data_IF_809513235363
#
_entry.id   IF_809513235363
#
_cell.length_a   1.000
_cell.length_b   1.000
_cell.length_c   1.000
_cell.angle_alpha   90.00
_cell.angle_beta   90.00
_cell.angle_gamma   90.00
#
_symmetry.space_group_name_H-M   'P 1'
#
loop_
_entity.id
_entity.type
_entity.pdbx_description
1 polymer ?
#
# COMPACT_ATOMS: atom_id res chain seq x y z
N UNK A 1 -6.53 -3.46 -28.82
CA UNK A 1 -5.58 -3.29 -30.01
C UNK A 1 -4.11 -4.07 -29.84
N UNK A 2 -4.15 -5.12 -30.59
CA UNK A 2 -3.55 -6.48 -30.71
C UNK A 2 -1.70 -5.40 -31.12
N UNK A 3 -0.98 -5.75 -30.72
CA UNK A 3 0.10 -5.57 -31.26
C UNK A 3 0.96 -6.75 -32.20
N UNK A 4 0.96 -7.26 -33.52
CA UNK A 4 1.47 -8.15 -34.03
C UNK A 4 2.45 -8.18 -34.08
N UNK A 5 3.76 -9.37 -33.74
CA UNK A 5 5.23 -8.95 -33.89
C UNK A 5 5.48 -9.70 -35.02
N UNK A 6 5.56 -9.70 -36.55
CA UNK A 6 6.39 -10.42 -37.50
C UNK A 6 7.43 -9.64 -37.66
N UNK A 7 8.85 -10.75 -37.35
CA UNK A 7 10.53 -10.48 -37.48
C UNK A 7 10.48 -10.40 -39.01
N UNK A 8 10.95 -9.97 -39.58
CA UNK A 8 11.69 -9.95 -41.04
C UNK A 8 13.19 -10.81 -40.66
N UNK A 9 13.77 -11.41 -40.76
CA UNK A 9 14.83 -11.94 -41.16
C UNK A 9 14.85 -11.83 -42.48
N UNK A 10 15.93 -10.71 -42.89
CA UNK A 10 16.93 -10.63 -43.84
C UNK A 10 18.05 -11.80 -44.12
N UNK A 11 18.18 -12.50 -45.44
CA UNK A 11 19.25 -13.21 -45.56
C UNK A 11 20.72 -12.34 -46.17
N UNK A 12 21.75 -12.65 -46.05
CA UNK A 12 22.71 -12.07 -45.94
C UNK A 12 23.96 -13.54 -47.16
N UNK A 13 23.95 -12.99 -48.21
CA UNK A 13 24.63 -13.54 -49.26
C UNK A 13 25.93 -12.30 -49.74
N UNK A 14 27.29 -13.21 -49.03
CA UNK A 14 28.24 -13.01 -49.92
C UNK A 14 28.75 -11.29 -50.75
N UNK A 15 29.89 -11.10 -50.07
CA UNK A 15 31.33 -11.04 -51.36
C UNK A 15 31.89 -9.46 -51.60
N UNK A 16 33.00 -8.85 -51.14
CA UNK A 16 33.94 -8.73 -51.15
C UNK A 16 34.37 -7.19 -51.48
N UNK A 17 35.34 -6.36 -51.04
CA UNK A 17 36.41 -5.87 -51.48
C UNK A 17 36.50 -4.13 -51.03
N UNK A 18 37.06 -3.73 -50.22
CA UNK A 18 38.22 -2.27 -50.47
C UNK A 18 37.45 -0.76 -50.42
N UNK A 19 37.68 -0.23 -49.34
CA UNK A 19 38.75 1.08 -49.14
C UNK A 19 38.18 1.90 -47.74
N UNK A 20 39.22 2.11 -47.32
CA UNK A 20 39.59 2.57 -45.90
C UNK A 20 39.50 4.68 -46.32
N UNK A 21 38.58 5.27 -45.89
CA UNK A 21 38.49 6.29 -45.49
C UNK A 21 37.96 6.98 -44.07
N UNK A 22 38.41 7.39 -43.65
CA UNK A 22 38.30 7.74 -42.14
C UNK A 22 37.41 8.78 -41.84
N UNK A 23 36.36 8.86 -41.36
CA UNK A 23 35.63 10.22 -41.05
C UNK A 23 34.98 10.03 -39.84
N UNK A 24 35.76 9.86 -38.50
CA UNK A 24 35.48 9.59 -37.30
C UNK A 24 35.14 11.22 -36.56
N UNK A 25 33.73 11.30 -36.15
CA UNK A 25 33.41 12.66 -34.88
C UNK A 25 32.60 13.38 -35.68
N UNK A 26 31.45 13.47 -35.83
CA UNK A 26 30.41 14.24 -35.63
C UNK A 26 28.67 13.28 -35.60
N UNK A 27 28.23 12.28 -35.75
CA UNK A 27 27.26 11.68 -36.18
C UNK A 27 26.66 10.87 -34.40
N UNK A 28 27.36 10.99 -33.95
CA UNK A 28 26.88 9.92 -32.54
C UNK A 28 26.34 10.86 -31.75
N UNK A 29 26.35 12.40 -31.49
CA UNK A 29 25.85 13.12 -30.97
C UNK A 29 24.46 13.56 -30.38
N UNK A 30 23.83 13.51 -32.10
CA UNK A 30 22.74 13.46 -32.84
C UNK A 30 21.90 12.85 -32.30
N UNK A 31 22.44 11.69 -32.93
CA UNK A 31 21.47 10.27 -32.52
C UNK A 31 21.43 9.77 -30.95
N UNK A 32 22.03 10.29 -30.22
CA UNK A 32 21.27 10.02 -28.61
C UNK A 32 20.10 10.97 -28.34
N UNK A 33 20.64 12.48 -28.46
CA UNK A 33 19.50 13.00 -28.21
C UNK A 33 17.87 13.00 -28.52
N UNK A 34 17.33 12.02 -29.47
CA UNK A 34 16.21 11.40 -29.95
C UNK A 34 15.73 9.95 -29.72
N UNK A 35 16.30 9.12 -28.71
CA UNK A 35 16.03 7.89 -28.17
C UNK A 35 14.69 8.32 -27.18
N UNK A 36 14.05 9.00 -27.44
CA UNK A 36 12.63 8.97 -26.89
C UNK A 36 11.73 7.80 -26.79
N UNK A 37 11.65 7.27 -25.40
CA UNK A 37 11.37 5.95 -24.99
C UNK A 37 10.02 5.62 -26.02
N UNK A 38 10.22 4.20 -27.16
CA UNK A 38 9.10 3.91 -27.40
C UNK A 38 7.70 4.02 -27.41
N UNK A 39 6.71 4.29 -27.77
CA UNK A 39 5.22 3.94 -27.24
C UNK A 39 5.07 3.09 -25.81
N UNK A 40 5.40 1.92 -26.51
CA UNK A 40 5.45 0.60 -25.77
C UNK A 40 6.20 0.74 -24.35
N UNK A 41 7.38 1.82 -24.34
CA UNK A 41 8.68 1.00 -23.75
C UNK A 41 8.14 2.40 -22.53
N UNK A 42 7.09 3.48 -22.94
CA UNK A 42 6.94 4.38 -22.01
C UNK A 42 5.62 4.05 -21.19
N UNK A 43 4.61 3.39 -21.65
CA UNK A 43 3.41 2.82 -21.28
C UNK A 43 4.41 1.56 -20.16
N UNK A 44 5.19 0.88 -20.47
CA UNK A 44 5.82 -0.04 -19.84
C UNK A 44 6.36 0.46 -18.19
N UNK A 45 7.03 1.51 -18.34
CA UNK A 45 7.73 2.25 -17.24
C UNK A 45 6.88 2.86 -16.30
N UNK A 46 5.50 3.04 -17.24
CA UNK A 46 4.45 4.06 -16.57
C UNK A 46 3.71 2.85 -15.40
N UNK A 47 3.09 1.51 -16.26
CA UNK A 47 2.68 0.31 -15.31
C UNK A 47 3.75 0.08 -14.48
N UNK A 48 5.24 -0.32 -14.29
CA UNK A 48 5.96 -0.43 -13.46
C UNK A 48 6.06 0.29 -12.17
N UNK A 49 6.02 1.41 -12.38
CA UNK A 49 5.96 2.55 -11.41
C UNK A 49 5.01 2.47 -10.64
N UNK A 50 3.68 2.18 -11.06
CA UNK A 50 2.10 1.94 -10.49
C UNK A 50 2.17 0.72 -8.89
N UNK A 51 2.93 -0.29 -9.88
CA UNK A 51 2.71 -1.30 -9.24
C UNK A 51 4.38 -1.80 -8.31
N UNK A 52 4.93 -0.53 -8.29
CA UNK A 52 6.23 -0.24 -7.09
C UNK A 52 5.77 0.62 -6.23
N UNK A 53 4.40 1.42 -6.73
CA UNK A 53 4.20 2.41 -5.44
C UNK A 53 3.18 1.67 -4.81
N UNK A 54 2.26 0.93 -5.24
CA UNK A 54 1.19 0.19 -4.67
C UNK A 54 1.88 -0.99 -3.64
N UNK A 55 2.73 -1.66 -3.98
CA UNK A 55 3.46 -2.52 -2.88
C UNK A 55 4.30 -1.92 -1.68
N UNK A 56 4.62 -0.78 -2.07
CA UNK A 56 5.34 -0.01 -1.15
C UNK A 56 4.10 0.85 -0.33
N UNK A 57 2.81 1.62 -0.98
CA UNK A 57 1.69 1.24 0.11
C UNK A 57 1.71 0.21 1.24
N UNK A 58 0.82 -1.05 0.37
CA UNK A 58 0.94 -2.17 0.82
C UNK A 58 1.62 -2.74 1.93
N UNK A 59 3.07 -2.34 1.83
CA UNK A 59 4.33 -2.89 2.99
C UNK A 59 4.27 -1.55 4.08
N UNK A 60 4.16 -0.48 3.64
CA UNK A 60 4.21 0.59 5.33
C UNK A 60 2.47 0.12 5.85
N UNK A 61 1.38 -0.14 5.42
CA UNK A 61 0.01 -0.61 5.63
C UNK A 61 0.33 -1.65 6.43
N UNK A 62 1.21 -2.77 5.83
CA UNK A 62 1.05 -4.05 6.57
C UNK A 62 1.19 -3.66 7.90
N UNK A 63 2.28 -2.86 7.92
CA UNK A 63 3.82 -2.61 8.99
C UNK A 63 3.33 -2.04 9.71
N UNK A 64 2.31 -0.93 9.35
CA UNK A 64 1.43 -0.11 10.67
C UNK A 64 0.50 -0.63 11.27
N UNK A 65 -0.42 -1.89 10.82
CA UNK A 65 -1.14 -2.24 10.67
C UNK A 65 -0.84 -3.43 11.89
N UNK A 66 0.38 -4.13 11.74
CA UNK A 66 0.98 -5.40 12.40
C UNK A 66 1.78 -4.57 13.98
N UNK A 67 2.31 -3.24 14.15
CA UNK A 67 2.65 -2.42 15.22
C UNK A 67 1.87 -1.96 16.28
N UNK A 68 0.92 -1.45 15.34
CA UNK A 68 -0.27 -1.29 16.22
C UNK A 68 -1.28 -1.94 17.10
N UNK A 69 -1.54 -3.48 16.28
CA UNK A 69 -2.07 -4.20 17.45
C UNK A 69 -1.05 -5.27 18.39
N UNK A 70 0.15 -4.84 17.88
CA UNK A 70 1.19 -5.68 19.17
C UNK A 70 1.24 -4.23 19.91
N UNK A 71 1.50 -2.98 20.06
CA UNK A 71 1.76 -2.20 20.86
C UNK A 71 0.48 -2.11 21.75
N UNK A 72 -0.68 -2.31 21.32
CA UNK A 72 -2.31 -1.86 21.99
C UNK A 72 -2.51 -3.15 22.73
N UNK A 73 -1.95 -4.56 22.13
CA UNK A 73 -2.12 -5.50 23.09
C UNK A 73 -0.79 -5.56 24.13
N UNK A 74 0.30 -5.49 24.27
CA UNK A 74 1.14 -5.23 25.07
C UNK A 74 1.07 -4.14 26.15
N UNK A 75 0.53 -2.71 25.59
CA UNK A 75 -0.22 -1.60 26.25
C UNK A 75 -1.32 -2.11 27.25
N UNK A 76 -2.19 -2.83 27.31
CA UNK A 76 -3.49 -3.17 27.57
C UNK A 76 -2.98 -4.35 28.56
N UNK A 77 -2.58 -5.14 28.08
CA UNK A 77 -1.09 -6.23 29.35
C UNK A 77 -0.52 -5.63 30.77
N UNK A 78 0.31 -4.32 30.03
CA UNK A 78 1.17 -3.74 31.38
C UNK A 78 -0.12 -2.64 32.07
N UNK A 79 -1.22 -2.48 31.50
CA UNK A 79 -1.86 -1.36 31.98
C UNK A 79 -2.67 -1.85 33.10
N UNK A 80 -3.19 -3.58 32.31
CA UNK A 80 -4.51 -3.87 33.86
C UNK A 80 -3.50 -4.24 34.81
N UNK A 81 -2.31 -4.73 34.36
CA UNK A 81 -1.40 -5.32 35.15
C UNK A 81 -0.96 -4.44 36.76
N UNK A 82 -1.15 -3.15 35.92
CA UNK A 82 -0.40 -2.08 36.89
C UNK A 82 -1.69 -1.87 37.82
N UNK A 83 -2.94 -1.46 36.81
CA UNK A 83 -3.95 -1.68 38.02
C UNK A 83 -4.86 -2.11 39.23
N UNK A 84 -4.41 -3.44 38.35
CA UNK A 84 -4.59 -4.60 39.62
C UNK A 84 -3.52 -5.01 40.52
N UNK A 85 -2.49 -4.08 40.63
CA UNK A 85 -0.87 -4.21 41.70
C UNK A 85 -0.12 -5.36 41.40
N UNK A 86 -0.33 -6.11 40.30
CA UNK A 86 0.66 -6.89 39.63
C UNK A 86 1.80 -6.81 39.09
N UNK A 87 3.09 -6.71 39.76
CA UNK A 87 4.65 -6.31 39.21
C UNK A 87 4.93 -7.54 38.94
N UNK A 88 5.30 -7.64 37.37
CA UNK A 88 6.17 -9.03 36.61
C UNK A 88 4.80 -10.19 35.95
N UNK A 89 3.97 -9.82 35.48
CA UNK A 89 3.07 -11.01 35.45
C UNK A 89 4.05 -11.82 33.48
N UNK A 90 4.74 -10.90 33.26
CA UNK A 90 5.45 -10.73 32.26
C UNK A 90 6.77 -12.29 32.29
N UNK A 91 7.34 -12.45 33.60
CA UNK A 91 8.12 -13.32 33.71
C UNK A 91 7.50 -14.83 34.12
N UNK A 92 6.00 -14.87 34.18
CA UNK A 92 5.31 -16.33 34.37
C UNK A 92 5.62 -17.06 33.43
N UNK A 93 6.13 -17.91 33.32
CA UNK A 93 6.33 -18.57 32.58
C UNK A 93 4.72 -19.80 32.50
N UNK A 94 4.36 -19.64 31.41
CA UNK A 94 2.84 -20.46 31.31
C UNK A 94 2.83 -21.94 30.82
N UNK A 95 4.15 -22.48 30.27
CA UNK A 95 3.93 -23.52 30.41
C UNK A 95 4.91 -24.58 31.22
N UNK A 96 5.52 -23.40 32.23
CA UNK A 96 5.92 -24.66 33.47
C UNK A 96 5.18 -24.37 34.68
N UNK A 97 4.57 -23.41 35.24
CA UNK A 97 3.92 -22.95 36.51
C UNK A 97 3.02 -24.01 36.49
N UNK A 98 2.49 -24.47 37.47
CA UNK A 98 1.71 -24.65 38.09
C UNK A 98 0.35 -23.99 38.15
N UNK A 99 -0.82 -24.46 37.49
CA UNK A 99 -1.94 -23.71 37.62
C UNK A 99 -2.75 -22.93 39.06
N UNK A 100 -2.44 -23.99 40.43
CA UNK A 100 -2.64 -23.55 41.18
C UNK A 100 -1.73 -21.69 42.02
N UNK A 101 -0.48 -21.83 40.70
CA UNK A 101 0.18 -20.55 41.43
C UNK A 101 -0.35 -19.46 41.35
N UNK A 102 -0.51 -18.66 42.57
CA UNK A 102 -1.28 -17.37 42.49
C UNK A 102 -0.89 -16.45 41.30
N UNK A 103 0.41 -16.37 41.14
CA UNK A 103 1.30 -15.56 39.80
C UNK A 103 0.63 -16.21 38.48
N UNK A 104 0.29 -17.50 38.30
CA UNK A 104 -0.42 -18.26 36.88
C UNK A 104 -1.69 -17.39 37.46
N UNK A 105 -2.29 -17.36 38.04
CA UNK A 105 -3.84 -17.02 38.07
C UNK A 105 -4.21 -15.71 37.71
N UNK A 106 -3.39 -14.57 38.58
CA UNK A 106 -3.25 -13.47 37.97
C UNK A 106 -3.26 -13.12 36.50
N UNK A 107 -1.86 -13.69 36.20
CA UNK A 107 -1.66 -13.84 34.89
C UNK A 107 -2.85 -14.08 33.88
N UNK A 108 -3.49 -15.15 34.09
CA UNK A 108 -4.70 -15.60 33.16
C UNK A 108 -5.98 -14.03 34.01
N UNK A 109 -6.33 -13.87 34.80
CA UNK A 109 -7.15 -12.81 35.28
C UNK A 109 -7.42 -11.78 34.17
N UNK A 110 -5.48 -11.14 33.96
CA UNK A 110 -5.34 -10.14 33.50
C UNK A 110 -5.14 -10.13 32.05
N UNK A 111 -5.01 -11.56 31.38
CA UNK A 111 -5.23 -11.92 29.92
C UNK A 111 -6.60 -12.03 29.63
N UNK A 112 -7.64 -12.51 30.30
CA UNK A 112 -8.77 -12.57 30.23
C UNK A 112 -9.37 -11.20 30.04
N UNK A 113 -9.49 -10.64 30.55
CA UNK A 113 -9.83 -8.80 30.57
C UNK A 113 -9.00 -8.04 29.18
N UNK A 114 -7.83 -8.38 28.80
CA UNK A 114 -7.35 -8.11 27.71
C UNK A 114 -8.14 -8.69 26.14
N UNK A 115 -8.29 -10.02 26.65
CA UNK A 115 -8.82 -10.55 25.27
C UNK A 115 -10.22 -9.90 25.21
N UNK A 116 -10.98 -9.83 26.52
CA UNK A 116 -11.96 -9.36 26.45
C UNK A 116 -11.79 -7.82 25.57
N UNK A 117 -11.68 -7.32 25.83
CA UNK A 117 -11.19 -5.56 25.32
C UNK A 117 -10.84 -5.65 23.30
N UNK A 118 -9.67 -6.90 23.65
CA UNK A 118 -9.18 -6.72 21.94
C UNK A 118 -10.43 -7.31 20.97
N UNK A 119 -11.46 -8.28 22.11
CA UNK A 119 -12.86 -8.92 21.39
C UNK A 119 -13.56 -7.63 20.73
N UNK A 120 -13.86 -7.34 21.66
CA UNK A 120 -14.78 -6.00 21.64
C UNK A 120 -14.55 -4.98 20.82
N UNK A 121 -13.08 -4.87 20.18
CA UNK A 121 -12.38 -3.73 19.19
C UNK A 121 -12.53 -5.03 18.13
N UNK A 122 -12.20 -5.73 17.92
CA UNK A 122 -12.61 -6.52 16.36
C UNK A 122 -14.08 -6.50 16.31
N UNK A 123 -14.69 -6.95 16.88
CA UNK A 123 -15.74 -6.97 16.86
C UNK A 123 -16.47 -5.10 16.27
N UNK A 124 -16.37 -4.70 16.73
CA UNK A 124 -16.83 -3.01 16.50
C UNK A 124 -16.21 -2.52 14.90
N UNK A 125 -14.88 -3.29 14.63
CA UNK A 125 -14.30 -2.67 13.60
C UNK A 125 -15.14 -3.88 12.30
N UNK A 126 -14.93 -5.01 12.81
CA UNK A 126 -15.12 -5.69 11.55
C UNK A 126 -16.47 -5.66 10.89
N UNK A 127 -17.43 -5.35 11.65
CA UNK A 127 -18.87 -6.00 11.65
C UNK A 127 -19.36 -5.01 10.75
N UNK A 128 -19.36 -3.35 11.19
CA UNK A 128 -19.27 -1.97 10.53
C UNK A 128 -18.13 -2.53 8.71
N UNK A 129 -16.98 -2.90 8.83
CA UNK A 129 -16.35 -2.85 7.90
C UNK A 129 -16.65 -3.90 6.74
N UNK A 130 -17.65 -5.06 7.12
CA UNK A 130 -17.71 -6.13 6.04
C UNK A 130 -18.90 -5.52 5.61
N UNK A 131 -19.70 -4.75 5.87
CA UNK A 131 -21.16 -3.72 5.58
C UNK A 131 -20.13 -2.65 4.45
N UNK A 132 -19.36 -2.02 4.81
CA UNK A 132 -18.61 -1.00 4.32
C UNK A 132 -17.99 -1.80 2.91
N UNK A 133 -17.55 -2.48 3.25
CA UNK A 133 -16.88 -3.24 1.97
C UNK A 133 -17.69 -3.91 0.81
N UNK A 134 -18.79 -3.83 1.04
CA UNK A 134 -20.09 -4.00 -0.10
C UNK A 134 -20.24 -2.56 -0.52
N UNK A 135 -20.57 -1.62 -0.30
CA UNK A 135 -20.13 -0.09 -0.45
C UNK A 135 -18.69 0.11 -1.07
N UNK A 136 -18.11 0.05 -0.68
CA UNK A 136 -16.73 0.21 -1.22
C UNK A 136 -16.15 -0.35 -2.73
N UNK A 137 -16.53 -1.61 -2.56
CA UNK A 137 -16.33 -2.63 -3.66
C UNK A 137 -17.42 -1.93 -4.82
N UNK A 138 -18.58 -1.97 -4.71
CA UNK A 138 -19.77 -1.17 -5.85
C UNK A 138 -19.50 -0.19 -6.13
N UNK A 139 -18.81 1.32 -4.89
CA UNK A 139 -18.57 2.51 -5.64
C UNK A 139 -17.44 3.06 -6.06
N UNK A 140 -16.55 2.03 -5.84
CA UNK A 140 -15.00 1.88 -6.41
C UNK A 140 -14.77 1.91 -7.78
N UNK A 141 -15.60 1.72 -8.51
CA UNK A 141 -16.11 2.14 -9.93
C UNK A 141 -16.61 3.49 -10.73
N UNK A 142 -17.08 4.13 -9.92
CA UNK A 142 -17.88 5.26 -9.92
C UNK A 142 -16.80 6.53 -9.65
N UNK A 143 -16.14 6.23 -7.97
CA UNK A 143 -15.41 7.52 -8.11
C UNK A 143 -13.76 7.12 -8.31
N UNK A 144 -13.55 6.11 -8.66
CA UNK A 144 -12.01 6.01 -9.24
C UNK A 144 -11.32 5.02 -7.68
N UNK A 145 -11.09 3.55 -8.30
CA UNK A 145 -10.34 2.84 -7.46
C UNK A 145 -9.60 2.93 -5.91
N UNK A 146 -8.35 4.26 -6.77
CA UNK A 146 -7.39 5.20 -6.20
C UNK A 146 -7.54 6.04 -5.47
N UNK A 147 -8.64 6.99 -5.18
CA UNK A 147 -9.09 7.64 -4.81
C UNK A 147 -10.08 6.75 -3.30
N UNK A 148 -10.81 5.96 -3.70
CA UNK A 148 -11.46 4.92 -2.79
C UNK A 148 -10.18 4.54 -1.81
N UNK A 149 -8.81 4.07 -2.22
CA UNK A 149 -8.04 3.77 -1.53
C UNK A 149 -7.58 4.60 -0.18
N UNK A 150 -7.80 6.02 -0.27
CA UNK A 150 -7.12 6.92 0.93
C UNK A 150 -8.10 6.76 1.73
N UNK A 151 -9.27 6.77 1.58
CA UNK A 151 -9.96 6.53 3.19
C UNK A 151 -9.72 6.02 4.25
N UNK A 152 -9.69 4.20 3.74
CA UNK A 152 -9.08 3.56 5.15
C UNK A 152 -7.80 4.01 5.37
N UNK A 153 -6.74 4.30 4.46
CA UNK A 153 -5.85 5.06 5.05
C UNK A 153 -5.75 6.04 5.91
N UNK A 154 -6.62 6.85 5.58
CA UNK A 154 -6.70 8.16 6.76
C UNK A 154 -7.25 7.34 7.86
N UNK A 155 -8.45 6.47 7.92
CA UNK A 155 -8.93 6.22 9.20
C UNK A 155 -7.62 5.41 9.95
N UNK A 156 -6.98 4.16 9.82
CA UNK A 156 -6.14 3.73 9.92
C UNK A 156 -5.05 4.76 10.61
N UNK A 157 -4.46 6.09 9.91
CA UNK A 157 -3.97 7.30 11.09
C UNK A 157 -4.42 7.95 11.89
N UNK A 158 -5.84 7.98 11.61
CA UNK A 158 -6.56 8.49 12.63
C UNK A 158 -6.65 7.51 14.01
N UNK A 159 -6.65 5.95 13.88
CA UNK A 159 -6.58 4.85 15.05
C UNK A 159 -5.20 5.11 15.34
N UNK A 160 -4.13 5.58 15.04
CA UNK A 160 -3.09 4.98 15.32
C UNK A 160 -2.51 6.66 16.14
N UNK A 161 -3.15 7.76 15.45
CA UNK A 161 -2.61 8.81 16.15
C UNK A 161 -3.85 8.81 17.21
N UNK A 162 -4.39 7.90 17.92
CA UNK A 162 -5.51 8.03 19.00
C UNK A 162 -5.24 6.94 19.48
N UNK A 163 -4.17 5.86 19.43
CA UNK A 163 -3.65 4.94 20.26
C UNK A 163 -2.37 6.08 21.11
N UNK A 164 -1.67 6.78 20.45
CA UNK A 164 -0.32 7.48 20.82
C UNK A 164 -0.83 8.61 21.75
N UNK A 165 -1.86 8.99 21.77
CA UNK A 165 -2.87 10.10 22.36
C UNK A 165 -2.71 9.30 23.99
N UNK A 166 -3.46 8.01 23.65
CA UNK A 166 -3.75 7.34 25.15
C UNK A 166 -2.50 6.92 25.63
N UNK A 167 -1.32 6.67 24.78
CA UNK A 167 -0.24 6.04 25.57
C UNK A 167 0.23 7.26 26.04
N UNK A 168 0.22 8.48 25.36
CA UNK A 168 0.89 10.10 26.46
C UNK A 168 0.16 10.66 27.21
N UNK A 169 -1.36 10.39 27.20
CA UNK A 169 -1.88 10.79 28.01
C UNK A 169 -2.82 9.95 29.35
N UNK A 170 -2.64 8.90 29.35
CA UNK A 170 -3.17 8.12 29.91
C UNK A 170 -4.73 8.03 30.11
N UNK A 171 -5.52 8.41 29.13
CA UNK A 171 -6.36 8.24 28.83
C UNK A 171 -7.46 7.23 29.45
N UNK A 172 -8.59 6.77 29.03
CA UNK A 172 -9.04 5.79 29.21
C UNK A 172 -9.29 5.21 28.05
N UNK A 173 -9.50 3.84 27.81
CA UNK A 173 -9.34 3.02 27.00
C UNK A 173 -10.40 2.88 25.74
N UNK A 174 -12.09 3.49 26.33
CA UNK A 174 -12.92 3.33 25.45
C UNK A 174 -13.02 4.36 24.56
N UNK A 175 -12.02 5.61 24.57
CA UNK A 175 -11.62 5.70 23.39
C UNK A 175 -11.68 5.38 22.46
N UNK A 176 -10.67 4.22 22.20
CA UNK A 176 -10.75 3.07 21.06
C UNK A 176 -12.01 2.67 20.34
N UNK A 177 -12.87 2.74 21.29
CA UNK A 177 -14.02 2.33 20.51
C UNK A 177 -14.48 2.77 19.15
N UNK A 178 -14.30 4.43 19.36
CA UNK A 178 -14.73 5.35 18.65
C UNK A 178 -13.96 5.12 17.18
N UNK A 179 -12.34 5.19 17.65
CA UNK A 179 -11.45 4.43 16.58
C UNK A 179 -11.76 3.79 16.11
N UNK A 180 -11.79 2.72 16.51
CA UNK A 180 -12.06 1.42 15.96
C UNK A 180 -13.57 1.17 15.07
N UNK A 181 -14.54 1.55 15.56
CA UNK A 181 -15.43 1.95 14.73
C UNK A 181 -16.03 2.98 13.93
N UNK A 182 -15.48 4.15 13.55
CA UNK A 182 -14.80 4.86 12.42
C UNK A 182 -13.98 4.37 11.30
N UNK A 183 -12.76 3.52 11.79
CA UNK A 183 -12.43 2.63 10.91
C UNK A 183 -13.13 1.62 10.46
N UNK A 184 -13.64 0.85 11.15
CA UNK A 184 -14.52 -0.45 10.62
C UNK A 184 -15.44 0.54 9.70
N UNK A 185 -16.16 1.57 9.94
CA UNK A 185 -17.26 2.49 8.58
C UNK A 185 -16.61 2.52 7.54
N UNK A 186 -15.21 2.99 7.37
CA UNK A 186 -14.40 3.50 6.34
C UNK A 186 -13.86 1.67 5.43
N UNK A 187 -14.10 0.83 6.13
CA UNK A 187 -13.93 -0.54 5.31
C UNK A 187 -12.98 -1.24 6.25
N UNK A 188 -11.96 -0.32 7.01
CA UNK A 188 -11.03 -0.85 7.38
C UNK A 188 -9.65 -2.21 6.44
N UNK A 189 -8.91 -2.79 7.01
CA UNK A 189 -8.35 -4.43 6.41
C UNK A 189 -8.90 -4.66 5.18
N UNK A 190 -10.26 -5.10 5.14
CA UNK A 190 -10.41 -5.93 4.22
C UNK A 190 -10.99 -5.18 2.74
N UNK A 191 -11.14 -3.85 3.00
CA UNK A 191 -11.76 -2.62 1.67
C UNK A 191 -10.11 -2.74 0.95
N UNK A 192 -9.18 -2.33 1.63
CA UNK A 192 -7.96 -1.85 1.53
C UNK A 192 -7.44 -3.15 0.88
N UNK A 193 -7.56 -4.59 0.75
CA UNK A 193 -7.23 -5.92 0.18
C UNK A 193 -8.17 -5.95 -0.86
N UNK A 194 -9.44 -5.73 -1.19
CA UNK A 194 -10.08 -5.41 -2.32
C UNK A 194 -9.93 -4.05 -2.91
N UNK A 195 -9.27 -2.78 -2.62
CA UNK A 195 -9.14 -2.23 -3.57
C UNK A 195 -7.47 -2.35 -4.33
N UNK A 196 -7.03 -2.86 -3.43
CA UNK A 196 -5.59 -3.31 -4.18
C UNK A 196 -5.71 -4.25 -5.12
N UNK A 197 -6.24 -5.35 -4.98
CA UNK A 197 -6.81 -6.09 -5.57
C UNK A 197 -7.16 -5.73 -7.06
N UNK A 198 -8.19 -4.64 -6.81
CA UNK A 198 -9.12 -4.04 -7.88
C UNK A 198 -7.79 -3.73 -8.84
N UNK A 199 -6.77 -2.31 -7.95
CA UNK A 199 -6.45 -1.78 -9.25
C UNK A 199 -5.03 -2.55 -9.66
N UNK A 200 -4.75 -3.46 -9.13
CA UNK A 200 -3.46 -4.63 -9.45
C UNK A 200 -4.50 -4.87 -10.77
N UNK A 201 -5.74 -5.09 -11.03
CA UNK A 201 -6.44 -5.70 -12.18
C UNK A 201 -6.37 -5.02 -12.71
N UNK A 202 -6.63 -3.69 -12.86
CA UNK A 202 -6.50 -2.75 -13.64
C UNK A 202 -5.20 -2.22 -14.27
N UNK A 203 -4.06 -2.54 -13.49
CA UNK A 203 -2.60 -2.25 -14.23
C UNK A 203 -2.07 -3.68 -15.38
N UNK A 204 -2.47 -4.53 -14.66
CA UNK A 204 -1.94 -5.39 -15.95
C UNK A 204 -2.98 -6.12 -17.23
N UNK A 205 -2.84 -5.83 -18.08
CA UNK A 205 -3.24 -6.27 -19.20
C UNK A 205 -3.62 -7.91 -19.72
N UNK A 206 -2.32 -8.70 -18.70
CA UNK A 206 -2.47 -10.01 -19.18
C UNK A 206 -3.37 -10.87 -17.71
N UNK A 207 -3.64 -12.02 -17.94
CA UNK A 207 -4.25 -12.64 -16.41
C UNK A 207 -2.76 -13.32 -15.72
N UNK A 208 -2.23 -13.72 -16.35
CA UNK A 208 -1.00 -14.35 -15.83
C UNK A 208 0.02 -13.44 -14.89
N UNK A 209 -0.09 -12.18 -15.80
CA UNK A 209 0.59 -11.14 -14.43
C UNK A 209 -0.49 -10.83 -13.92
N UNK A 210 -1.40 -10.78 -13.72
CA UNK A 210 -2.48 -10.06 -12.50
C UNK A 210 -2.07 -11.05 -11.23
N UNK A 211 -2.07 -12.29 -11.57
CA UNK A 211 -2.56 -13.48 -10.91
C UNK A 211 -0.65 -13.32 -9.79
N UNK A 212 0.08 -13.26 -10.92
CA UNK A 212 1.47 -13.15 -9.97
C UNK A 212 1.45 -11.91 -9.34
N UNK A 213 1.36 -10.52 -9.96
CA UNK A 213 1.72 -9.55 -8.81
C UNK A 213 0.72 -9.61 -7.52
N UNK A 214 -0.70 -10.05 -7.42
CA UNK A 214 -1.47 -10.08 -6.28
C UNK A 214 -0.85 -11.26 -5.60
N UNK A 215 -0.19 -12.08 -5.98
CA UNK A 215 0.91 -12.95 -5.15
C UNK A 215 2.05 -12.16 -4.41
N UNK A 216 2.64 -11.34 -5.53
CA UNK A 216 3.78 -10.63 -5.39
C UNK A 216 3.31 -9.44 -3.68
N UNK A 217 2.18 -8.81 -3.95
CA UNK A 217 1.45 -7.99 -2.65
C UNK A 217 1.32 -8.82 -1.75
N UNK A 218 0.49 -10.18 -1.70
CA UNK A 218 0.60 -11.00 -0.67
C UNK A 218 1.75 -11.23 0.50
N UNK A 219 2.65 -12.02 -1.06
CA UNK A 219 3.95 -12.20 -0.11
C UNK A 219 4.91 -11.17 0.67
N UNK A 220 4.49 -10.03 -0.18
CA UNK A 220 5.50 -8.80 0.54
C UNK A 220 4.96 -8.69 1.64
N UNK A 221 3.87 -8.63 2.06
CA UNK A 221 2.89 -8.15 3.46
C UNK A 221 3.55 -9.21 4.31
N UNK A 222 3.36 -10.73 3.92
CA UNK A 222 3.74 -11.39 4.85
C UNK A 222 5.31 -11.79 5.27
N UNK A 223 6.08 -11.35 4.28
CA UNK A 223 7.91 -10.81 5.19
C UNK A 223 8.10 -9.77 5.77
N UNK A 224 7.38 -9.02 6.28
CA UNK A 224 7.00 -7.75 6.54
C UNK A 224 6.55 -7.83 7.72
N UNK A 225 5.30 -8.61 7.98
CA UNK A 225 4.45 -8.77 9.15
C UNK A 225 5.85 -9.53 9.68
N UNK A 226 6.30 -10.77 9.48
CA UNK A 226 7.23 -11.72 10.19
C UNK A 226 8.63 -10.76 10.76
N UNK A 227 9.16 -9.85 10.06
CA UNK A 227 10.25 -8.69 10.35
C UNK A 227 9.50 -8.15 11.53
N UNK A 228 8.37 -7.49 11.07
CA UNK A 228 7.90 -6.43 11.74
C UNK A 228 7.36 -7.00 13.34
N UNK A 229 6.68 -8.23 13.09
CA UNK A 229 6.94 -8.73 14.67
C UNK A 229 8.20 -9.03 15.38
N UNK A 230 8.99 -9.35 15.28
CA UNK A 230 10.02 -9.49 16.36
C UNK A 230 10.90 -7.96 16.37
N UNK A 231 10.83 -7.35 15.48
CA UNK A 231 11.59 -6.08 15.51
C UNK A 231 10.81 -4.72 16.38
N UNK A 232 9.07 -5.16 16.60
CA UNK A 232 8.31 -4.62 17.68
C UNK A 232 8.60 -4.90 18.60
N UNK A 233 8.78 -5.75 19.13
CA UNK A 233 8.85 -6.74 20.21
C UNK A 233 10.11 -6.11 21.00
N UNK A 234 11.20 -6.53 20.45
CA UNK A 234 11.97 -6.07 20.65
C UNK A 234 12.50 -4.16 21.04
N UNK A 235 11.96 -3.91 20.45
CA UNK A 235 11.51 -2.20 20.08
C UNK A 235 10.86 -1.86 21.84
N UNK A 236 10.00 -2.11 22.34
CA UNK A 236 9.38 -2.39 23.08
C UNK A 236 10.19 -2.32 24.36
N UNK A 237 10.79 -3.47 24.70
CA UNK A 237 11.41 -3.97 25.42
C UNK A 237 12.53 -3.16 26.25
N UNK A 238 13.17 -2.36 24.99
CA UNK A 238 14.10 -1.13 25.16
C UNK A 238 13.95 -0.01 24.97
N UNK A 239 13.00 0.19 24.40
CA UNK A 239 12.79 2.18 24.47
C UNK A 239 11.41 2.30 24.81
N UNK A 240 10.71 1.19 25.72
CA UNK A 240 9.54 1.75 26.21
C UNK A 240 8.52 1.67 25.34
N UNK A 241 6.85 1.46 25.47
CA UNK A 241 5.94 2.01 24.74
C UNK A 241 5.64 3.48 24.28
N UNK A 242 6.39 4.79 24.39
CA UNK A 242 6.02 5.91 23.73
C UNK A 242 6.48 5.95 22.68
N UNK A 243 8.01 5.71 22.89
CA UNK A 243 9.00 5.35 21.25
C UNK A 243 8.33 4.80 20.55
N UNK A 244 7.45 3.94 21.00
CA UNK A 244 7.19 2.49 19.69
C UNK A 244 5.82 3.90 19.29
N UNK A 245 5.10 3.90 20.17
CA UNK A 245 3.73 4.64 19.61
C UNK A 245 4.29 5.88 18.56
N UNK A 246 5.42 6.39 18.78
CA UNK A 246 5.89 7.81 17.79
C UNK A 246 6.49 7.62 16.54
N UNK A 247 7.03 6.34 16.43
CA UNK A 247 7.46 5.94 15.34
C UNK A 247 5.93 5.10 14.25
N UNK A 248 5.27 4.20 15.12
CA UNK A 248 4.29 3.84 14.57
C UNK A 248 3.18 5.22 14.50
N UNK A 249 3.13 6.06 14.71
CA UNK A 249 2.25 7.43 13.84
C UNK A 249 3.39 8.29 12.91
N UNK A 250 4.47 8.22 12.85
CA UNK A 250 5.26 8.52 11.83
C UNK A 250 5.38 7.78 10.35
N UNK A 251 5.20 6.64 11.04
CA UNK A 251 5.07 5.70 10.04
C UNK A 251 3.58 5.68 8.94
N UNK A 252 2.62 5.93 9.87
CA UNK A 252 1.37 5.60 9.30
C UNK A 252 1.32 7.38 8.89
N UNK A 253 1.67 8.28 8.86
CA UNK A 253 1.68 9.76 8.41
C UNK A 253 2.27 9.63 6.91
N UNK A 254 3.71 8.91 6.84
CA UNK A 254 4.40 8.51 6.11
C UNK A 254 3.35 7.81 4.87
N UNK A 255 3.12 7.00 5.00
CA UNK A 255 2.06 6.06 4.39
C UNK A 255 0.86 6.57 3.63
N UNK A 256 0.26 7.84 4.90
CA UNK A 256 -0.97 8.46 4.00
C UNK A 256 -0.22 10.03 3.23
N UNK A 257 1.21 10.14 2.99
CA UNK A 257 1.68 11.14 2.37
C UNK A 257 1.69 10.60 1.21
N UNK A 258 2.45 9.41 0.98
CA UNK A 258 3.30 8.35 -0.32
C UNK A 258 1.30 8.37 -0.81
N UNK A 259 0.83 7.18 -0.44
CA UNK A 259 -1.20 7.30 -1.13
C UNK A 259 -1.16 8.78 -1.35
N UNK A 260 -1.28 9.63 -1.04
CA UNK A 260 -1.52 11.38 -1.12
C UNK A 260 -1.25 11.43 -2.20
N UNK A 261 0.55 11.82 -2.58
CA UNK A 261 1.19 12.05 -3.34
C UNK A 261 0.71 11.19 -4.88
N UNK A 262 0.79 10.02 -4.60
CA UNK A 262 0.59 8.90 -5.88
C UNK A 262 -0.99 9.65 -6.32
N UNK A 263 -2.11 9.79 -5.58
CA UNK A 263 -2.85 9.95 -6.18
C UNK A 263 -3.24 11.38 -7.05
N UNK A 264 -2.29 12.59 -6.15
CA UNK A 264 -2.41 13.85 -7.19
C UNK A 264 -1.08 13.67 -8.39
N UNK A 265 -0.20 13.10 -8.18
CA UNK A 265 0.43 12.96 -9.54
C UNK A 265 -0.28 12.39 -10.76
N UNK A 266 -1.48 11.61 -10.67
CA UNK A 266 -2.12 11.07 -12.02
C UNK A 266 -3.50 11.86 -11.86
N UNK A 267 -3.89 12.53 -11.03
CA UNK A 267 -4.81 13.61 -11.78
C UNK A 267 -4.39 14.82 -12.34
N UNK A 268 -2.79 15.44 -12.25
CA UNK A 268 -2.36 16.18 -12.81
C UNK A 268 -2.03 15.86 -14.35
N UNK A 269 -1.23 14.09 -14.22
CA UNK A 269 -0.88 13.79 -15.52
C UNK A 269 -2.55 13.59 -16.71
N UNK A 270 -3.63 13.31 -15.77
CA UNK A 270 -5.03 13.39 -16.61
C UNK A 270 -5.31 14.83 -16.97
N UNK A 271 -4.72 15.78 -16.63
CA UNK A 271 -5.07 17.23 -16.90
C UNK A 271 -4.36 17.68 -18.22
N UNK A 272 -2.57 16.98 -18.25
CA UNK A 272 -1.66 17.63 -18.84
C UNK A 272 -2.19 16.70 -20.37
N UNK A 273 -2.73 15.50 -19.84
CA UNK A 273 -2.68 14.76 -21.74
C UNK A 273 -4.68 15.38 -21.79
N UNK A 274 -5.43 15.77 -21.07
CA UNK A 274 -6.55 16.23 -21.75
C UNK A 274 -5.78 17.42 -22.37
N UNK A 275 -5.06 18.44 -21.94
CA UNK A 275 -4.71 19.62 -22.82
C UNK A 275 -4.12 19.18 -23.98
N UNK A 276 -3.20 18.02 -23.95
CA UNK A 276 -2.28 17.64 -25.58
C UNK A 276 -3.21 17.23 -26.35
N UNK A 277 -4.05 16.71 -26.21
CA UNK A 277 -5.38 15.70 -26.99
C UNK A 277 -6.34 17.15 -27.58
N UNK A 278 -6.61 17.92 -26.99
CA UNK A 278 -6.92 19.37 -27.78
C UNK A 278 -6.26 19.70 -28.64
N UNK A 279 -4.87 19.86 -28.49
CA UNK A 279 -4.00 20.53 -29.24
C UNK A 279 -3.96 19.45 -30.09
N UNK A 280 -4.09 18.04 -30.29
CA UNK A 280 -4.04 17.21 -31.42
C UNK A 280 -5.06 17.43 -32.39
N UNK A 281 -6.22 17.39 -31.84
CA UNK A 281 -7.44 17.59 -32.58
C UNK A 281 -7.28 19.17 -33.42
N UNK A 282 -7.42 19.95 -33.13
CA UNK A 282 -7.15 20.96 -33.47
C UNK A 282 -6.07 21.16 -34.46
N UNK A 283 -5.57 20.44 -33.91
CA UNK A 283 -3.90 20.83 -35.82
C UNK A 283 -4.64 20.09 -36.59
N UNK A 284 -5.38 18.50 -36.86
CA UNK A 284 -6.03 17.77 -37.68
C UNK A 284 -6.90 18.27 -38.35
N UNK A 285 -7.87 19.98 -38.14
CA UNK A 285 -8.46 20.25 -38.90
C UNK A 285 -8.03 20.83 -39.82
N UNK A 286 -7.52 21.11 -39.94
CA UNK A 286 -6.24 21.91 -41.00
C UNK A 286 -6.09 21.12 -42.31
N UNK A 287 -5.95 20.00 -42.39
CA UNK A 287 -5.66 19.09 -43.32
C UNK A 287 -6.78 18.67 -44.57
N UNK A 288 -7.48 19.54 -44.91
CA UNK A 288 -8.30 19.45 -46.16
C UNK A 288 -7.26 19.16 -47.15
N UNK A 289 -7.42 18.35 -47.62
CA UNK A 289 -6.61 17.87 -49.11
C UNK A 289 -7.55 18.38 -50.13
N UNK A 290 -7.64 18.89 -51.44
CA UNK A 290 -8.77 19.40 -52.34
C UNK A 290 -8.16 17.93 -53.14
N UNK A 291 -9.66 17.12 -53.01
CA UNK A 291 -9.20 15.84 -54.29
C UNK A 291 -10.14 16.54 -55.20
N UNK A 292 -9.73 16.45 -56.32
CA UNK A 292 -10.07 17.09 -57.47
C UNK A 292 -9.92 15.87 -58.46
N UNK A 293 -11.09 15.55 -58.78
CA UNK A 293 -11.08 14.41 -60.02
C UNK A 293 -11.45 15.21 -61.08
N UNK A 294 -10.96 15.18 -62.37
CA UNK A 294 -11.20 15.44 -63.66
C UNK A 294 -11.43 14.35 -64.56
N UNK A 295 -12.50 14.40 -65.12
CA UNK A 295 -12.37 13.07 -66.18
C UNK A 295 -11.97 14.36 -67.59
#
# INVERSE_FOLDING_TARGET
>A
MKCNIQSKRTMSTGGAESSEYTEESSDNESTQLLRGNSPCEERRISTLRNQVVIILVHIFMTSVTTIYWIVLTQYLVDRLAREAGYVNISSVDHCTSNASDPSTKHANEVQEQVTNFLTNFNFVQTVPAFFACFFIGSYSDYIGRRALLLLPIFTEFLVVATISCIIRFHLDVNLLYAGFGLDGLAGSWPAIFVLEFAITSDINASKDSRTVWMFVILCSGSIVLAGVMLATSFLINTLGFFYASLLLTSMGLLNFLIAFIFLQLRTIWKQLIQSSSVFCCANVRNLKMPITYSI
#
